data_IF_492701176113
#
_entry.id   IF_492701176113
#
_cell.length_a   1.000
_cell.length_b   1.000
_cell.length_c   1.000
_cell.angle_alpha   90.00
_cell.angle_beta   90.00
_cell.angle_gamma   90.00
#
_symmetry.space_group_name_H-M   'P 1'
#
loop_
_entity.id
_entity.type
_entity.pdbx_description
1 polymer ?
#
# COMPACT_ATOMS: atom_id res chain seq x y z
N UNK A 1 12.60 5.03 -25.48
CA UNK A 1 13.68 4.53 -24.35
C UNK A 1 12.63 3.37 -23.79
N UNK A 2 12.86 1.52 -24.09
CA UNK A 2 12.16 0.81 -23.47
C UNK A 2 11.94 1.32 -22.19
N UNK A 3 10.70 1.93 -22.01
CA UNK A 3 10.31 1.76 -20.46
C UNK A 3 9.79 0.45 -19.54
N UNK A 4 9.89 -0.51 -20.49
CA UNK A 4 8.95 -1.85 -20.32
C UNK A 4 10.23 -2.81 -20.24
N UNK A 5 10.12 -4.05 -19.21
CA UNK A 5 10.76 -5.36 -19.18
C UNK A 5 10.08 -6.41 -18.97
N UNK A 6 10.39 -7.20 -19.20
CA UNK A 6 9.19 -8.72 -19.45
C UNK A 6 10.12 -9.52 -18.98
N UNK A 7 9.59 -10.84 -18.34
CA UNK A 7 9.79 -12.03 -18.58
C UNK A 7 8.86 -12.81 -19.16
N UNK A 8 8.52 -14.06 -18.42
CA UNK A 8 7.78 -15.29 -19.01
C UNK A 8 6.27 -14.61 -18.11
N UNK A 9 6.48 -14.32 -16.73
CA UNK A 9 5.23 -14.89 -15.83
C UNK A 9 5.74 -13.58 -15.43
N UNK A 10 6.07 -12.00 -15.42
CA UNK A 10 6.58 -10.75 -15.01
C UNK A 10 6.82 -9.73 -15.80
N UNK A 11 6.10 -8.65 -15.56
CA UNK A 11 6.43 -7.43 -16.55
C UNK A 11 6.61 -6.17 -15.76
N UNK A 12 7.50 -5.18 -15.91
CA UNK A 12 8.50 -4.25 -15.35
C UNK A 12 8.49 -3.29 -16.05
N UNK A 13 7.85 -1.64 -15.49
CA UNK A 13 7.43 -0.73 -16.04
C UNK A 13 8.28 0.93 -15.23
N UNK A 14 8.43 1.70 -16.00
CA UNK A 14 8.57 2.93 -15.52
C UNK A 14 7.34 4.10 -15.94
N UNK A 15 6.59 4.66 -14.40
CA UNK A 15 5.74 5.83 -14.72
C UNK A 15 6.40 6.74 -14.98
N UNK A 16 6.16 7.97 -16.20
CA UNK A 16 6.83 8.95 -16.12
C UNK A 16 6.00 10.18 -15.20
N UNK A 17 4.77 9.70 -15.53
CA UNK A 17 3.91 10.58 -14.29
C UNK A 17 3.79 11.28 -13.34
N UNK A 18 3.92 9.74 -12.58
CA UNK A 18 4.26 9.45 -11.42
C UNK A 18 5.54 9.50 -10.66
N UNK A 19 6.82 9.32 -11.25
CA UNK A 19 8.16 8.94 -11.52
C UNK A 19 8.62 7.49 -10.28
N UNK A 20 7.55 6.75 -10.51
CA UNK A 20 7.79 5.77 -9.93
C UNK A 20 7.98 3.91 -10.96
N UNK A 21 8.32 2.94 -10.51
CA UNK A 21 8.83 2.03 -10.72
C UNK A 21 7.71 1.20 -10.27
N UNK A 22 7.07 -0.22 -11.26
CA UNK A 22 6.08 -1.32 -11.44
C UNK A 22 6.67 -2.24 -11.66
N UNK A 23 6.61 -3.29 -11.28
CA UNK A 23 5.88 -4.71 -11.56
C UNK A 23 4.88 -5.34 -11.30
N UNK A 24 4.81 -6.50 -11.93
CA UNK A 24 3.40 -6.95 -11.90
C UNK A 24 3.84 -8.72 -12.38
N UNK A 25 3.35 -9.68 -11.74
CA UNK A 25 3.32 -10.85 -11.80
C UNK A 25 2.40 -11.44 -11.83
N UNK A 26 2.09 -12.25 -12.99
CA UNK A 26 0.90 -13.73 -13.62
C UNK A 26 1.44 -14.36 -12.85
N UNK A 27 0.47 -15.40 -12.08
CA UNK A 27 0.07 -16.90 -11.69
C UNK A 27 -1.21 -17.37 -12.54
N UNK A 28 -0.56 -18.40 -13.30
CA UNK A 28 -1.90 -18.63 -13.62
C UNK A 28 -1.93 -20.30 -13.02
N UNK A 29 -3.06 -20.32 -12.15
CA UNK A 29 -3.57 -21.56 -11.45
C UNK A 29 -4.96 -22.44 -12.96
N UNK A 30 -4.94 -23.31 -11.91
CA UNK A 30 -6.30 -24.17 -12.68
C UNK A 30 -7.57 -23.25 -12.82
N UNK A 31 -7.61 -22.58 -11.41
CA UNK A 31 -8.88 -21.61 -11.27
C UNK A 31 -8.94 -20.60 -12.13
N UNK A 32 -7.75 -19.75 -12.56
CA UNK A 32 -7.72 -18.83 -13.11
C UNK A 32 -6.25 -18.13 -13.57
N UNK A 33 -6.17 -17.10 -13.58
CA UNK A 33 -4.90 -15.89 -13.56
C UNK A 33 -5.31 -15.05 -12.73
N UNK A 34 -4.32 -15.14 -11.97
CA UNK A 34 -3.73 -13.76 -10.81
C UNK A 34 -3.00 -12.75 -11.11
N UNK A 35 -3.05 -11.91 -10.93
CA UNK A 35 -1.71 -10.73 -11.08
C UNK A 35 -2.04 -9.80 -9.95
N UNK A 36 -0.85 -9.71 -9.59
CA UNK A 36 -0.16 -8.55 -8.18
C UNK A 36 0.69 -8.23 -9.21
N UNK A 37 0.43 -6.73 -8.55
CA UNK A 37 1.77 -5.38 -9.18
C UNK A 37 2.02 -4.84 -7.53
N UNK A 38 3.33 -4.53 -7.58
CA UNK A 38 4.41 -4.15 -7.12
C UNK A 38 5.10 -2.68 -7.42
N UNK A 39 5.18 -1.91 -6.35
CA UNK A 39 5.91 -0.75 -6.59
C UNK A 39 7.11 -1.30 -6.04
N UNK A 40 8.40 -0.95 -7.47
CA UNK A 40 9.57 -1.31 -6.89
C UNK A 40 10.20 -0.01 -7.07
N UNK A 41 11.82 -0.62 -6.60
CA UNK A 41 12.84 0.84 -6.68
C UNK A 41 13.53 0.67 -8.02
N UNK A 42 14.33 1.48 -8.88
CA UNK A 42 15.37 1.77 -9.43
C UNK A 42 16.02 0.98 -9.35
N UNK A 43 16.87 0.21 -8.35
CA UNK A 43 18.01 -0.45 -8.11
C UNK A 43 17.07 -2.42 -8.40
N UNK A 44 16.02 -2.57 -8.16
CA UNK A 44 15.08 -3.55 -8.67
C UNK A 44 14.74 -3.57 -9.71
N UNK A 45 14.38 -2.55 -10.27
CA UNK A 45 13.94 -2.57 -12.11
C UNK A 45 15.23 -2.81 -12.80
N UNK A 46 16.17 -2.09 -12.41
CA UNK A 46 17.72 -1.53 -12.63
C UNK A 46 18.05 -3.73 -13.07
N UNK A 47 18.19 -4.22 -11.63
CA UNK A 47 18.19 -5.69 -11.92
C UNK A 47 17.82 -6.78 -12.33
N UNK A 48 15.96 -6.26 -12.56
CA UNK A 48 15.36 -7.14 -13.57
C UNK A 48 15.59 -7.44 -15.21
N UNK A 49 15.62 -8.71 -15.24
CA UNK A 49 16.02 -9.32 -16.66
C UNK A 49 17.75 -10.01 -16.80
N UNK A 50 18.42 -9.14 -15.66
CA UNK A 50 19.89 -9.94 -15.38
C UNK A 50 19.89 -11.19 -14.90
N UNK A 51 18.71 -11.79 -14.72
CA UNK A 51 19.20 -12.97 -13.84
C UNK A 51 18.55 -14.24 -14.96
N UNK A 52 19.14 -15.37 -14.96
CA UNK A 52 19.22 -16.40 -16.18
C UNK A 52 18.15 -16.87 -16.16
N UNK A 53 17.23 -17.15 -14.91
CA UNK A 53 16.21 -18.06 -14.91
C UNK A 53 15.14 -16.92 -13.84
N UNK A 54 13.61 -16.48 -14.95
CA UNK A 54 12.78 -15.63 -14.38
C UNK A 54 12.18 -15.89 -12.60
N UNK A 55 12.56 -17.31 -11.90
CA UNK A 55 12.27 -17.48 -10.42
C UNK A 55 12.87 -16.61 -10.08
N UNK A 56 14.24 -16.53 -10.19
CA UNK A 56 15.06 -15.43 -9.82
C UNK A 56 14.68 -13.77 -9.78
N UNK A 57 14.20 -13.46 -10.63
CA UNK A 57 13.56 -12.11 -11.04
C UNK A 57 12.28 -12.26 -10.56
N UNK A 58 11.41 -13.14 -10.41
CA UNK A 58 9.72 -13.21 -9.52
C UNK A 58 10.54 -13.01 -7.97
N UNK A 59 11.38 -13.77 -7.70
CA UNK A 59 11.63 -13.62 -6.47
C UNK A 59 12.58 -12.34 -5.86
N UNK A 60 13.11 -11.48 -6.61
CA UNK A 60 13.43 -10.23 -6.75
C UNK A 60 12.45 -9.20 -6.12
N UNK A 61 11.18 -9.09 -7.39
CA UNK A 61 9.87 -8.50 -7.16
C UNK A 61 9.18 -8.65 -5.62
N UNK A 62 8.95 -9.84 -5.51
CA UNK A 62 8.29 -10.06 -4.33
C UNK A 62 8.71 -9.11 -2.95
N UNK A 63 10.48 -9.33 -3.08
CA UNK A 63 10.89 -8.41 -1.79
C UNK A 63 10.60 -7.01 -2.16
N UNK A 64 10.24 -6.55 -3.17
CA UNK A 64 9.72 -4.97 -3.15
C UNK A 64 8.20 -4.82 -2.59
N UNK A 65 7.95 -3.85 -1.67
CA UNK A 65 6.50 -3.40 -1.22
C UNK A 65 5.36 -3.46 -1.98
N UNK A 66 4.95 -4.70 -1.87
CA UNK A 66 3.27 -4.79 -2.47
C UNK A 66 2.33 -4.03 -2.35
N UNK A 67 2.18 -3.21 -2.73
CA UNK A 67 1.54 -2.12 -3.22
C UNK A 67 -0.13 -2.27 -3.78
N UNK A 68 -0.53 -1.63 -3.13
CA UNK A 68 -2.37 -1.68 -3.46
C UNK A 68 -2.52 -2.24 -5.04
N UNK A 69 -2.76 -4.00 -5.08
CA UNK A 69 -3.03 -4.69 -6.66
C UNK A 69 -4.45 -4.07 -6.51
N UNK A 70 -4.86 -3.51 -7.60
CA UNK A 70 -6.16 -3.51 -7.93
C UNK A 70 -6.89 -4.77 -8.82
N UNK A 71 -7.94 -5.40 -8.08
CA UNK A 71 -8.24 -6.48 -8.97
C UNK A 71 -8.65 -6.55 -9.94
N UNK A 72 -7.65 -6.45 -11.24
CA UNK A 72 -8.19 -7.01 -12.80
C UNK A 72 -8.46 -8.36 -12.31
N UNK A 73 -9.57 -9.15 -11.56
CA UNK A 73 -10.48 -10.26 -11.30
C UNK A 73 -11.29 -9.89 -12.48
N UNK A 74 -11.58 -11.14 -13.58
CA UNK A 74 -12.52 -10.79 -14.92
C UNK A 74 -14.15 -10.81 -14.47
N UNK A 75 -14.42 -9.85 -13.70
CA UNK A 75 -15.76 -9.30 -13.66
C UNK A 75 -15.49 -7.29 -13.16
N UNK A 76 -15.57 -7.02 -14.41
CA UNK A 76 -15.26 -5.66 -14.67
C UNK A 76 -15.90 -4.69 -12.85
N UNK A 77 -15.40 -3.47 -13.12
CA UNK A 77 -15.55 -2.39 -12.50
C UNK A 77 -15.66 -2.99 -10.87
N UNK A 78 -14.95 -2.21 -10.35
CA UNK A 78 -14.79 -0.31 -9.66
C UNK A 78 -13.59 0.20 -9.20
N UNK A 79 -13.11 0.97 -10.72
CA UNK A 79 -12.20 2.04 -10.76
C UNK A 79 -11.91 2.61 -8.95
N UNK A 80 -10.73 3.13 -8.38
CA UNK A 80 -10.90 3.27 -7.28
C UNK A 80 -11.69 4.25 -6.96
N UNK A 81 -12.94 4.18 -6.22
CA UNK A 81 -13.32 5.00 -5.46
C UNK A 81 -11.71 5.83 -4.43
N UNK A 82 -11.98 6.52 -4.93
CA UNK A 82 -11.03 7.26 -3.85
C UNK A 82 -11.01 7.16 -2.64
N UNK A 83 -10.57 6.66 -1.83
CA UNK A 83 -10.83 6.97 -0.04
C UNK A 83 -11.21 8.56 0.08
N UNK A 84 -12.41 8.62 -0.47
CA UNK A 84 -13.15 9.85 0.30
C UNK A 84 -12.79 9.69 1.77
N UNK A 85 -11.63 10.41 2.26
CA UNK A 85 -11.87 10.50 3.62
C UNK A 85 -13.09 11.01 4.20
N UNK A 86 -13.71 9.63 4.79
CA UNK A 86 -15.62 9.86 4.62
C UNK A 86 -15.38 10.89 6.03
N UNK A 87 -16.75 11.97 5.86
CA UNK A 87 -16.60 12.75 7.25
C UNK A 87 -17.01 12.63 8.03
N UNK A 88 -17.57 11.01 8.01
CA UNK A 88 -18.07 10.12 9.33
C UNK A 88 -16.76 9.53 10.26
N UNK A 89 -15.97 9.14 8.87
CA UNK A 89 -14.38 9.26 9.77
C UNK A 89 -13.50 10.07 10.24
N UNK A 90 -13.70 11.32 10.00
CA UNK A 90 -13.01 12.73 10.66
C UNK A 90 -13.91 12.89 11.66
N UNK A 91 -15.04 12.43 11.86
CA UNK A 91 -15.84 12.88 13.06
C UNK A 91 -15.99 11.69 14.08
N UNK A 92 -15.67 10.67 13.68
CA UNK A 92 -15.63 9.94 14.54
C UNK A 92 -13.73 10.27 15.33
N UNK A 93 -12.85 10.54 14.14
CA UNK A 93 -11.58 10.76 14.97
C UNK A 93 -11.42 12.39 15.90
N UNK A 94 -12.45 13.04 15.54
CA UNK A 94 -12.80 14.12 16.23
C UNK A 94 -13.02 13.75 17.46
N UNK A 95 -14.42 13.20 17.81
CA UNK A 95 -15.27 12.67 18.94
C UNK A 95 -14.59 11.67 19.87
N UNK A 96 -13.01 11.13 19.32
CA UNK A 96 -12.03 10.64 20.10
C UNK A 96 -11.29 11.42 20.60
N UNK A 97 -10.59 12.60 20.20
CA UNK A 97 -10.12 13.20 20.86
C UNK A 97 -10.36 14.22 21.53
N UNK A 98 -11.78 14.53 21.58
CA UNK A 98 -12.48 15.42 22.11
C UNK A 98 -13.01 14.73 23.83
N UNK A 99 -12.31 13.22 23.80
CA UNK A 99 -12.84 12.56 24.75
C UNK A 99 -11.79 12.15 25.63
N UNK A 100 -10.31 12.19 24.70
CA UNK A 100 -8.99 12.15 25.72
C UNK A 100 -8.64 13.28 26.58
N UNK A 101 -9.21 14.45 25.73
CA UNK A 101 -8.91 15.82 26.56
C UNK A 101 -9.90 15.93 27.85
N UNK A 102 -11.04 15.87 27.93
CA UNK A 102 -11.85 15.80 29.18
C UNK A 102 -11.34 14.90 30.03
N UNK A 103 -10.65 13.75 29.54
CA UNK A 103 -10.31 12.81 30.42
C UNK A 103 -9.21 13.41 31.50
N UNK A 104 -8.27 14.05 30.55
CA UNK A 104 -7.18 14.49 31.03
C UNK A 104 -7.15 15.62 32.31
N UNK A 105 -8.43 16.48 31.03
CA UNK A 105 -8.62 18.19 32.37
C UNK A 105 -9.59 16.93 33.63
N UNK A 106 -9.95 16.07 33.91
CA UNK A 106 -10.74 15.34 35.04
C UNK A 106 -9.40 15.06 35.74
N UNK A 107 -8.66 14.53 35.13
CA UNK A 107 -7.47 13.35 35.91
C UNK A 107 -6.83 14.85 36.71
N UNK A 108 -6.72 16.01 35.99
CA UNK A 108 -5.74 16.90 36.72
C UNK A 108 -6.24 17.85 37.33
N UNK A 109 -7.62 18.20 37.67
CA UNK A 109 -8.94 18.42 38.16
C UNK A 109 -8.54 17.41 39.74
N UNK A 110 -8.52 16.37 39.50
CA UNK A 110 -8.60 15.60 40.72
C UNK A 110 -7.44 15.74 41.41
N UNK A 111 -6.40 15.60 40.52
CA UNK A 111 -4.73 15.91 41.67
C UNK A 111 -4.71 17.18 41.88
N UNK A 112 -5.24 18.04 41.82
CA UNK A 112 -5.25 19.46 42.01
C UNK A 112 -5.83 19.36 43.61
N UNK A 113 -7.12 19.02 43.78
CA UNK A 113 -8.03 18.64 44.79
C UNK A 113 -7.86 18.26 45.70
N UNK A 114 -6.27 17.35 45.50
CA UNK A 114 -5.55 15.96 46.77
C UNK A 114 -4.94 16.45 47.23
N UNK A 115 -3.98 17.75 46.53
CA UNK A 115 -2.97 18.23 46.93
C UNK A 115 -3.38 19.46 48.30
N UNK A 116 -4.75 20.16 48.33
CA UNK A 116 -5.18 21.17 49.12
C UNK A 116 -5.69 20.65 50.51
N UNK A 117 -5.65 19.34 49.76
CA UNK A 117 -6.31 18.67 51.67
C UNK A 117 -5.30 17.92 52.52
N UNK A 118 -3.91 18.07 52.07
CA UNK A 118 -2.90 17.66 52.89
C UNK A 118 -2.52 19.32 53.23
#
# INVERSE_FOLDING_TARGET
>A
MQTKKQGNNWTAYYDPDTNRYFAEIMYTSREGREQYDYEITQDIYASLGTFQDDTDNERLIRTAKMTYSFENTMYGTIGPERMVWDEEANDAMHKCEKKINKSAEKANKKAKRKKKSE
#
